data_IF_271033842262
#
_entry.id   IF_271033842262
#
_cell.length_a   1.000
_cell.length_b   1.000
_cell.length_c   1.000
_cell.angle_alpha   90.00
_cell.angle_beta   90.00
_cell.angle_gamma   90.00
#
_symmetry.space_group_name_H-M   'P 1'
#
loop_
_entity.id
_entity.type
_entity.pdbx_description
1 polymer ?
#
# COMPACT_ATOMS: atom_id res chain seq x y z
N UNK A 1 0.70 14.65 20.30
CA UNK A 1 0.87 13.94 18.70
C UNK A 1 -0.66 13.28 18.18
N UNK A 2 -1.15 13.70 17.20
CA UNK A 2 -3.01 13.74 16.68
C UNK A 2 -3.72 13.21 17.75
N UNK A 3 -4.39 14.58 18.04
CA UNK A 3 -6.25 14.39 18.68
C UNK A 3 -6.68 13.91 17.49
N UNK A 4 -6.28 13.69 16.40
CA UNK A 4 -7.61 12.94 15.45
C UNK A 4 -8.09 11.86 15.58
N UNK A 5 -9.51 11.60 15.88
CA UNK A 5 -10.26 10.36 15.75
C UNK A 5 -10.65 10.08 14.92
N UNK A 6 -10.68 8.89 14.37
CA UNK A 6 -11.21 8.39 13.38
C UNK A 6 -12.54 7.52 13.47
N UNK A 7 -13.53 7.22 14.25
CA UNK A 7 -14.22 6.17 14.45
C UNK A 7 -14.54 5.50 13.91
N UNK A 8 -14.40 4.55 12.96
CA UNK A 8 -15.16 3.70 11.87
C UNK A 8 -15.08 2.57 13.06
N UNK A 9 -16.57 1.74 12.33
CA UNK A 9 -16.68 0.59 13.33
C UNK A 9 -15.60 -0.42 12.47
N UNK A 10 -15.33 -1.15 13.68
CA UNK A 10 -14.38 -2.40 13.20
C UNK A 10 -14.89 -3.61 11.85
N UNK A 11 -14.62 -4.27 11.49
CA UNK A 11 -14.96 -4.94 10.46
C UNK A 11 -14.64 -6.68 11.11
N UNK A 12 -14.98 -7.37 12.10
CA UNK A 12 -14.28 -8.45 12.83
C UNK A 12 -14.64 -9.60 11.61
N UNK A 13 -15.45 -9.24 10.69
CA UNK A 13 -15.75 -11.36 9.73
C UNK A 13 -14.57 -10.85 8.48
N UNK A 14 -14.70 -9.67 8.41
CA UNK A 14 -13.41 -9.34 7.40
C UNK A 14 -11.79 -9.68 7.92
N UNK A 15 -12.00 -9.66 8.95
CA UNK A 15 -10.51 -9.94 9.88
C UNK A 15 -10.44 -11.32 10.02
N UNK A 16 -11.20 -12.10 10.76
CA UNK A 16 -11.41 -13.38 10.49
C UNK A 16 -11.31 -13.93 8.82
N UNK A 17 -11.77 -13.45 8.00
CA UNK A 17 -11.42 -14.06 6.55
C UNK A 17 -10.58 -13.84 6.17
N UNK A 18 -9.99 -12.55 6.55
CA UNK A 18 -8.25 -12.95 5.70
C UNK A 18 -7.28 -13.27 6.42
N UNK A 19 -7.43 -13.97 8.11
CA UNK A 19 -7.04 -14.53 8.61
C UNK A 19 -7.07 -15.74 7.77
N UNK A 20 -8.37 -16.74 7.48
CA UNK A 20 -8.46 -18.20 7.09
C UNK A 20 -7.59 -18.03 5.68
N UNK A 21 -7.86 -16.94 5.23
CA UNK A 21 -7.24 -16.67 3.63
C UNK A 21 -5.45 -16.87 3.75
N UNK A 22 -5.06 -16.48 4.36
CA UNK A 22 -4.10 -16.17 4.53
C UNK A 22 -3.04 -17.53 5.82
N UNK A 23 -3.93 -18.17 6.31
CA UNK A 23 -3.14 -19.57 7.02
C UNK A 23 -3.47 -20.28 5.74
N UNK A 24 -4.48 -20.55 5.09
CA UNK A 24 -4.73 -21.76 3.92
C UNK A 24 -3.89 -21.65 2.96
N UNK A 25 -3.13 -20.02 2.61
CA UNK A 25 -2.37 -19.87 1.63
C UNK A 25 -0.51 -20.30 2.28
N UNK A 26 -0.57 -20.66 3.69
CA UNK A 26 0.62 -20.76 4.06
C UNK A 26 1.18 -19.42 5.00
N UNK A 27 1.03 -18.45 4.94
CA UNK A 27 1.19 -17.36 5.78
C UNK A 27 0.98 -17.78 7.27
N UNK A 28 0.37 -18.64 7.66
CA UNK A 28 0.35 -18.63 9.43
C UNK A 28 1.57 -19.23 10.11
N UNK A 29 1.09 -18.76 11.78
CA UNK A 29 0.09 -18.71 11.97
C UNK A 29 -0.14 -16.65 12.29
N UNK A 30 -1.83 -16.88 11.48
CA UNK A 30 -2.08 -15.27 11.86
C UNK A 30 -2.84 -14.84 12.96
N UNK A 31 -1.78 -14.00 13.80
CA UNK A 31 -2.53 -13.15 15.11
C UNK A 31 -3.36 -12.04 14.60
N UNK A 32 -4.94 -12.00 15.75
CA UNK A 32 -6.14 -10.81 15.44
C UNK A 32 -5.42 -10.01 17.05
N UNK A 33 -5.54 -8.95 16.72
CA UNK A 33 -5.31 -7.93 17.66
C UNK A 33 -6.74 -6.91 17.46
N UNK A 34 -7.66 -7.19 18.82
CA UNK A 34 -9.30 -6.45 19.06
C UNK A 34 -8.70 -5.10 19.72
N UNK A 35 -7.53 -5.22 20.19
CA UNK A 35 -7.28 -4.15 21.26
C UNK A 35 -6.55 -2.82 20.44
N UNK A 36 -5.87 -2.94 19.34
CA UNK A 36 -4.98 -1.58 18.31
C UNK A 36 -6.04 -0.96 17.79
N UNK A 37 -5.91 0.43 17.60
CA UNK A 37 -6.79 1.23 17.29
C UNK A 37 -6.19 1.47 15.94
N UNK A 38 -6.89 2.09 14.33
CA UNK A 38 -6.19 2.79 13.26
C UNK A 38 -5.14 3.40 13.89
N UNK A 39 -3.96 2.87 12.94
CA UNK A 39 -2.62 4.00 13.30
C UNK A 39 -2.92 4.74 11.95
N UNK A 40 -1.85 6.06 12.12
CA UNK A 40 -1.71 7.41 11.20
C UNK A 40 -2.00 6.74 9.32
N UNK A 41 -1.17 5.54 9.09
CA UNK A 41 -1.18 4.97 7.89
C UNK A 41 -2.68 5.13 7.21
N UNK A 42 -3.34 3.88 8.54
CA UNK A 42 -5.12 3.79 8.18
C UNK A 42 -5.66 5.29 8.07
N UNK A 43 -6.07 5.72 8.89
CA UNK A 43 -6.73 6.78 9.25
C UNK A 43 -6.93 8.16 8.41
N UNK A 44 -5.20 8.43 8.08
CA UNK A 44 -5.46 9.58 6.82
C UNK A 44 -5.47 9.35 5.57
N UNK A 45 -5.90 8.87 4.58
CA UNK A 45 -6.32 8.31 3.61
C UNK A 45 -7.76 8.13 3.41
N UNK A 46 -8.55 7.74 4.56
CA UNK A 46 -9.71 6.89 4.93
C UNK A 46 -10.77 8.45 5.35
N UNK A 47 -10.58 9.48 6.70
CA UNK A 47 -10.58 10.47 6.53
C UNK A 47 -10.91 11.59 5.58
N UNK A 48 -10.36 11.04 4.32
CA UNK A 48 -9.75 11.82 3.11
C UNK A 48 -11.41 11.28 1.86
N UNK A 49 -11.43 10.18 2.14
CA UNK A 49 -11.98 9.00 0.98
C UNK A 49 -13.97 9.11 1.77
N UNK A 50 -13.68 8.66 3.05
CA UNK A 50 -14.96 8.45 3.65
C UNK A 50 -15.01 9.26 5.21
N UNK A 51 -15.38 10.56 5.20
CA UNK A 51 -15.35 11.25 5.94
C UNK A 51 -16.12 11.04 7.17
N UNK A 52 -17.13 10.59 6.82
CA UNK A 52 -18.64 10.33 7.57
C UNK A 52 -18.18 8.74 8.72
N UNK A 53 -16.95 8.03 8.32
CA UNK A 53 -16.57 6.87 9.06
C UNK A 53 -17.69 6.06 9.46
N UNK A 54 -18.34 5.77 8.62
CA UNK A 54 -19.37 4.52 8.43
C UNK A 54 -19.60 3.69 7.52
N UNK A 55 -17.67 3.47 7.33
CA UNK A 55 -17.29 1.97 6.22
C UNK A 55 -16.78 1.16 7.31
N UNK A 56 -17.11 -0.03 7.75
CA UNK A 56 -15.85 -0.99 9.06
C UNK A 56 -14.97 -0.88 8.64
N UNK A 57 -13.69 -0.96 8.82
CA UNK A 57 -12.11 -1.32 8.89
C UNK A 57 -11.88 -2.14 9.65
N UNK A 58 -10.98 -2.83 9.20
CA UNK A 58 -9.88 -3.84 9.89
C UNK A 58 -8.72 -3.54 8.92
N UNK A 59 -7.37 -4.01 10.14
CA UNK A 59 -5.86 -3.54 9.31
C UNK A 59 -5.26 -4.87 9.38
N UNK A 60 -4.24 -5.10 8.60
CA UNK A 60 -3.50 -5.72 8.29
C UNK A 60 -1.97 -5.12 8.27
N UNK A 61 -1.24 -5.68 9.28
CA UNK A 61 0.24 -5.42 9.13
C UNK A 61 1.08 -6.02 8.00
N UNK A 62 2.40 -5.08 7.52
CA UNK A 62 3.29 -5.26 7.09
C UNK A 62 4.22 -6.22 7.67
N UNK A 63 5.15 -6.81 7.38
CA UNK A 63 6.47 -7.90 7.68
C UNK A 63 7.13 -7.25 6.97
N UNK A 64 8.48 -6.67 8.16
CA UNK A 64 9.18 -5.62 7.76
C UNK A 64 10.70 -6.19 7.33
N UNK A 65 10.58 -7.41 7.92
CA UNK A 65 11.85 -8.66 7.65
C UNK A 65 11.32 -9.41 5.85
N UNK A 66 10.51 -8.83 5.69
CA UNK A 66 10.03 -9.66 4.51
C UNK A 66 9.89 -8.66 3.28
N UNK A 67 10.29 -9.33 1.99
CA UNK A 67 9.98 -8.53 0.71
C UNK A 67 9.07 -7.98 -0.29
N UNK A 68 9.20 -7.35 -1.25
CA UNK A 68 7.80 -7.54 -2.15
C UNK A 68 7.58 -8.38 -2.48
N UNK A 69 7.69 -9.09 -3.04
CA UNK A 69 7.60 -10.57 -3.25
C UNK A 69 6.68 -11.32 -2.33
N UNK A 70 7.31 -11.26 -1.16
CA UNK A 70 6.25 -11.92 -0.37
C UNK A 70 5.11 -11.31 -0.06
N UNK A 71 4.95 -9.99 -0.19
CA UNK A 71 3.89 -9.04 0.23
C UNK A 71 2.91 -9.01 -0.92
N UNK A 72 3.70 -9.16 -2.22
CA UNK A 72 2.91 -9.38 -3.25
C UNK A 72 2.04 -10.61 -3.07
N UNK A 73 2.54 -12.16 -2.92
CA UNK A 73 1.96 -13.35 -2.61
C UNK A 73 1.19 -13.35 -1.91
N UNK A 74 1.42 -12.71 -0.68
CA UNK A 74 0.31 -12.17 0.66
C UNK A 74 -1.07 -12.19 -0.07
N UNK A 75 -0.85 -10.48 -1.09
CA UNK A 75 -1.89 -9.84 -1.51
C UNK A 75 -2.68 -10.85 -2.28
N UNK A 76 -2.41 -11.47 -3.45
CA UNK A 76 -2.36 -13.01 -4.16
C UNK A 76 -3.50 -13.60 -3.34
N UNK A 77 -3.07 -14.01 -2.25
CA UNK A 77 -4.18 -14.78 -1.32
C UNK A 77 -5.31 -14.23 -0.82
N UNK A 78 -5.47 -12.88 -0.75
CA UNK A 78 -6.42 -12.08 -0.71
C UNK A 78 -7.50 -11.73 -1.74
N UNK A 79 -7.21 -11.81 -2.34
CA UNK A 79 -7.69 -12.22 -4.04
C UNK A 79 -9.38 -11.49 -3.62
N UNK A 80 -9.90 -13.43 -2.68
CA UNK A 80 -11.51 -13.39 -3.20
C UNK A 80 -11.62 -12.13 -2.23
N UNK A 81 -11.67 -11.68 -1.39
CA UNK A 81 -12.23 -10.54 -0.37
C UNK A 81 -12.74 -9.46 -1.21
N UNK A 82 -12.26 -9.15 -2.54
CA UNK A 82 -12.75 -8.05 -3.87
C UNK A 82 -13.71 -8.51 -4.48
N UNK A 83 -14.36 -10.21 -4.60
CA UNK A 83 -15.13 -10.71 -4.85
C UNK A 83 -16.41 -10.71 -3.35
N UNK A 84 -16.02 -10.69 -2.25
CA UNK A 84 -16.62 -10.58 -1.05
C UNK A 84 -17.30 -9.14 -1.01
N UNK A 85 -16.72 -8.07 -1.47
CA UNK A 85 -17.43 -6.72 -1.54
C UNK A 85 -16.40 -5.76 -1.04
N UNK A 86 -14.95 -6.22 -0.67
CA UNK A 86 -14.00 -5.78 0.29
C UNK A 86 -13.11 -4.80 -0.56
N UNK A 87 -13.54 -3.77 0.13
CA UNK A 87 -12.20 -2.95 -0.95
C UNK A 87 -10.83 -3.31 0.29
N UNK A 88 -9.58 -3.41 -0.77
CA UNK A 88 -8.35 -3.68 -0.26
C UNK A 88 -7.66 -2.34 -0.53
N UNK A 89 -7.33 -1.49 0.59
CA UNK A 89 -6.03 -0.17 0.09
C UNK A 89 -4.94 -0.27 0.78
N UNK A 90 -3.92 -0.30 -0.33
CA UNK A 90 -2.76 -0.06 -0.11
C UNK A 90 -2.49 1.43 0.84
N UNK A 91 -2.25 1.93 1.76
CA UNK A 91 -1.65 3.09 1.82
C UNK A 91 -0.48 2.71 2.96
N UNK A 92 0.63 3.72 1.66
CA UNK A 92 1.64 4.36 2.14
C UNK A 92 2.22 5.48 1.11
N UNK A 93 3.55 5.16 0.62
CA UNK A 93 4.16 6.22 0.06
C UNK A 93 5.23 5.91 -1.42
N UNK A 94 4.80 6.34 -2.32
CA UNK A 94 5.98 5.59 -3.78
C UNK A 94 7.30 6.46 -3.51
N UNK A 95 7.23 7.15 -2.68
CA UNK A 95 8.91 7.32 -2.38
C UNK A 95 8.60 8.01 -0.53
N UNK A 96 9.49 6.89 0.03
CA UNK A 96 9.58 7.80 1.40
C UNK A 96 11.07 7.45 2.15
N UNK A 97 11.70 8.70 2.33
CA UNK A 97 13.32 8.77 2.89
C UNK A 97 13.32 10.26 3.19
N UNK A 98 13.05 9.58 4.83
CA UNK A 98 13.08 10.85 5.90
C UNK A 98 14.09 11.59 5.71
N UNK A 99 15.26 11.25 5.45
CA UNK A 99 16.97 11.01 5.67
C UNK A 99 16.89 12.60 4.42
N UNK A 100 16.22 12.98 3.07
CA UNK A 100 15.90 13.54 2.56
C UNK A 100 14.82 14.19 2.14
N UNK A 101 14.11 14.35 3.45
CA UNK A 101 12.81 15.36 3.71
C UNK A 101 13.33 16.75 3.36
N UNK A 102 12.76 17.82 2.75
CA UNK A 102 12.94 18.99 2.59
C UNK A 102 11.38 20.23 2.86
N UNK A 103 12.03 21.31 2.82
CA UNK A 103 10.96 21.70 3.19
C UNK A 103 9.94 21.62 1.98
N UNK A 104 8.57 21.84 1.91
CA UNK A 104 7.44 22.01 1.47
C UNK A 104 7.12 22.86 -0.09
N UNK A 105 7.04 22.73 -1.42
CA UNK A 105 7.35 23.88 -2.62
C UNK A 105 9.10 23.37 -2.75
N UNK A 106 9.91 22.98 -2.04
CA UNK A 106 11.35 22.27 -2.64
C UNK A 106 11.33 21.94 -3.85
N UNK A 107 11.95 21.96 -4.81
CA UNK A 107 11.71 21.60 -6.42
C UNK A 107 12.34 19.43 -5.84
N UNK A 108 11.82 18.77 -6.97
CA UNK A 108 11.62 17.43 -6.95
C UNK A 108 13.42 16.78 -7.03
N UNK A 109 14.12 15.94 -6.02
CA UNK A 109 15.21 15.40 -6.58
C UNK A 109 15.13 14.59 -7.50
N UNK A 110 16.18 15.00 -8.57
CA UNK A 110 16.26 14.36 -9.58
C UNK A 110 15.83 12.54 -9.29
N UNK A 111 16.87 11.85 -8.59
CA UNK A 111 16.30 10.79 -8.10
C UNK A 111 14.98 10.44 -8.38
N UNK A 112 13.99 10.92 -6.68
CA UNK A 112 12.74 10.75 -6.49
C UNK A 112 12.03 10.75 -7.65
N UNK A 113 12.61 11.51 -8.67
CA UNK A 113 11.40 11.91 -9.87
C UNK A 113 11.92 10.66 -11.03
N UNK A 114 13.06 10.23 -10.73
CA UNK A 114 13.16 8.74 -11.43
C UNK A 114 12.80 7.68 -11.00
N UNK A 115 13.20 7.27 -9.72
CA UNK A 115 12.21 6.59 -9.06
C UNK A 115 10.71 6.43 -9.50
N UNK A 116 9.84 7.27 -9.46
CA UNK A 116 8.73 7.84 -9.73
C UNK A 116 8.17 7.44 -10.55
N UNK A 117 9.13 8.22 -11.71
CA UNK A 117 8.31 7.86 -13.28
C UNK A 117 8.81 6.30 -13.36
N UNK A 118 9.99 5.25 -12.67
CA UNK A 118 9.76 3.66 -13.07
C UNK A 118 8.70 3.65 -12.50
N UNK A 119 7.85 3.74 -11.67
CA UNK A 119 7.11 2.82 -10.94
C UNK A 119 5.53 3.34 -11.44
N UNK A 120 5.35 4.67 -12.02
CA UNK A 120 4.49 5.03 -12.88
C UNK A 120 4.34 4.06 -13.75
N UNK A 121 5.57 4.11 -15.05
CA UNK A 121 5.73 2.92 -16.07
C UNK A 121 6.04 1.44 -15.72
N UNK A 122 6.41 1.07 -14.84
CA UNK A 122 6.14 -0.18 -14.48
C UNK A 122 4.13 -0.46 -13.90
N UNK A 123 3.66 0.06 -12.90
CA UNK A 123 2.26 -0.49 -13.25
C UNK A 123 1.34 0.39 -14.16
N UNK A 124 1.88 1.44 -15.11
CA UNK A 124 0.78 0.69 -15.68
C UNK A 124 0.98 -0.27 -17.06
N UNK A 125 2.51 -0.10 -17.79
CA UNK A 125 2.85 -1.63 -18.02
C UNK A 125 2.34 -2.77 -17.33
N UNK A 126 2.21 -2.80 -16.78
CA UNK A 126 2.03 -4.36 -15.83
C UNK A 126 3.13 -5.08 -15.74
N UNK A 127 4.22 -4.48 -14.73
CA UNK A 127 5.28 -4.90 -14.73
C UNK A 127 5.87 -5.62 -13.50
N UNK A 128 4.83 -6.34 -13.06
CA UNK A 128 4.62 -7.13 -11.48
C UNK A 128 6.28 -7.25 -11.53
N UNK A 129 6.46 -8.41 -12.12
CA UNK A 129 7.83 -8.85 -11.77
C UNK A 129 9.20 -8.15 -11.68
N UNK A 130 9.11 -6.17 -12.36
CA UNK A 130 9.80 -5.40 -11.43
C UNK A 130 9.45 -5.02 -10.58
N UNK A 131 8.17 -5.11 -10.31
CA UNK A 131 7.84 -4.35 -8.98
C UNK A 131 8.02 -4.80 -7.96
N UNK A 132 7.75 -6.35 -7.82
CA UNK A 132 8.19 -6.64 -6.84
C UNK A 132 9.94 -7.02 -6.39
N UNK A 133 10.73 -6.93 -7.53
CA UNK A 133 12.24 -7.24 -7.08
C UNK A 133 12.29 -4.85 -7.35
N UNK A 134 11.78 -4.33 -7.20
CA UNK A 134 12.53 -2.70 -7.07
C UNK A 134 13.24 -2.87 -6.85
N UNK A 135 13.77 -2.95 -5.49
CA UNK A 135 15.30 -2.67 -4.83
C UNK A 135 16.55 -3.08 -6.33
N UNK A 136 16.24 -3.94 -6.84
CA UNK A 136 17.41 -4.49 -8.17
C UNK A 136 16.69 -3.54 -9.33
N UNK A 137 15.38 -3.57 -9.45
CA UNK A 137 15.30 -2.96 -10.98
C UNK A 137 14.74 -1.61 -11.02
N UNK A 138 14.46 -1.00 -10.12
CA UNK A 138 13.98 0.65 -9.89
C UNK A 138 15.40 0.99 -10.06
N UNK A 139 15.53 2.52 -10.64
CA UNK A 139 16.62 3.31 -10.26
C UNK A 139 16.21 3.59 -9.13
N UNK A 140 17.53 4.27 -8.08
CA UNK A 140 17.76 4.27 -6.63
C UNK A 140 16.20 3.85 -5.72
N UNK A 141 16.25 2.67 -6.19
CA UNK A 141 15.04 1.63 -5.13
C UNK A 141 14.95 1.83 -3.37
N UNK A 142 16.47 1.16 -3.04
CA UNK A 142 17.25 1.72 -1.95
C UNK A 142 16.81 3.47 -0.95
N UNK A 143 17.36 4.35 -1.91
CA UNK A 143 17.30 5.72 -1.70
C UNK A 143 15.99 5.79 -1.53
N UNK A 144 14.81 5.77 -2.49
CA UNK A 144 13.83 5.60 -2.35
C UNK A 144 13.46 5.35 -1.43
N UNK A 145 13.29 3.68 -0.46
CA UNK A 145 12.82 3.37 0.50
C UNK A 145 14.23 2.87 1.07
N UNK A 146 14.87 3.53 2.06
CA UNK A 146 15.63 3.26 3.20
C UNK A 146 15.21 2.13 4.15
N UNK A 147 13.76 2.27 4.84
CA UNK A 147 13.17 1.18 4.60
C UNK A 147 11.58 1.27 4.34
N UNK A 148 11.63 -0.24 3.74
CA UNK A 148 10.47 -0.15 2.73
C UNK A 148 9.18 -0.93 2.81
N UNK A 149 8.99 -0.55 4.25
CA UNK A 149 7.62 -0.41 5.22
C UNK A 149 5.94 0.17 4.70
N UNK A 150 6.88 1.57 4.14
CA UNK A 150 5.78 2.13 3.38
C UNK A 150 5.63 2.15 2.21
N UNK A 151 6.25 1.11 1.41
CA UNK A 151 5.98 0.73 0.29
C UNK A 151 5.84 -1.05 0.00
N UNK A 152 5.75 -1.62 0.64
CA UNK A 152 4.65 -2.88 0.88
C UNK A 152 3.40 -3.05 0.74
N UNK A 153 2.47 -1.94 1.50
CA UNK A 153 1.11 -1.63 1.04
C UNK A 153 0.63 -1.78 -0.84
N UNK A 154 1.44 -0.98 -1.51
CA UNK A 154 1.29 -1.18 -2.94
C UNK A 154 1.52 -2.35 -3.13
N UNK A 155 2.44 -3.68 -2.92
CA UNK A 155 2.60 -4.71 -3.29
C UNK A 155 1.64 -5.82 -2.95
N UNK A 156 0.89 -5.78 -1.59
CA UNK A 156 -0.22 -5.85 -1.50
C UNK A 156 -1.47 -6.32 -1.60
N UNK A 157 -1.97 -4.48 -2.33
CA UNK A 157 -2.93 -4.01 -2.90
C UNK A 157 -2.79 -4.37 -5.04
N UNK A 158 -1.54 -4.57 -5.47
CA UNK A 158 -1.40 -5.22 -6.23
C UNK A 158 -1.43 -6.79 -7.04
N UNK A 159 -1.05 -7.55 -5.55
CA UNK A 159 -0.92 -8.57 -5.75
C UNK A 159 -2.77 -9.07 -5.41
N UNK A 160 -3.28 -8.64 -4.68
CA UNK A 160 -4.79 -8.71 -4.65
C UNK A 160 -5.52 -8.42 -6.04
N UNK A 161 -4.89 -7.12 -6.43
CA UNK A 161 -5.61 -7.14 -7.80
C UNK A 161 -5.37 -8.36 -8.88
N UNK A 162 -4.39 -9.01 -8.68
CA UNK A 162 -4.43 -10.17 -9.74
C UNK A 162 -3.57 -9.88 -11.29
N UNK A 163 -3.35 -10.73 -11.76
CA UNK A 163 -1.79 -10.49 -12.71
C UNK A 163 -2.52 -10.12 -14.28
N UNK A 164 -4.14 -10.29 -14.43
CA UNK A 164 -4.66 -9.09 -15.46
C UNK A 164 -4.67 -7.44 -14.93
N UNK A 165 -4.52 -7.12 -13.35
CA UNK A 165 -4.98 -6.26 -13.10
C UNK A 165 -4.55 -5.00 -13.99
N UNK A 166 -5.30 -3.82 -14.70
CA UNK A 166 -4.81 -2.34 -14.51
C UNK A 166 -4.89 -1.73 -13.69
N UNK A 167 -3.50 -1.16 -13.47
CA UNK A 167 -3.61 0.34 -13.11
C UNK A 167 -3.53 1.72 -13.43
N UNK A 168 -4.66 2.18 -12.68
CA UNK A 168 -4.38 3.91 -13.46
C UNK A 168 -4.17 5.06 -12.13
N UNK A 169 -3.52 5.84 -13.02
CA UNK A 169 -2.86 6.76 -11.90
C UNK A 169 -4.45 7.76 -11.86
N UNK A 170 -4.77 7.99 -10.28
CA UNK A 170 -5.92 8.75 -10.10
C UNK A 170 -5.32 10.11 -8.98
N UNK A 171 -4.33 10.17 -8.86
CA UNK A 171 -3.57 11.94 -8.58
C UNK A 171 -1.95 11.94 -8.11
N UNK A 172 -1.77 12.63 -8.86
CA UNK A 172 -0.29 12.92 -8.67
C UNK A 172 0.36 14.19 -8.13
N UNK A 173 1.04 14.23 -6.92
CA UNK A 173 1.78 15.47 -6.45
C UNK A 173 3.19 15.15 -5.72
N UNK A 174 3.78 16.08 -5.42
CA UNK A 174 4.87 16.13 -4.38
C UNK A 174 4.47 17.62 -3.39
N UNK A 175 5.22 16.46 -1.93
CA UNK A 175 5.44 17.58 -1.15
C UNK A 175 7.09 17.30 -0.25
N UNK A 176 7.29 18.09 0.54
CA UNK A 176 8.67 18.33 1.25
C UNK A 176 9.31 17.44 0.70
N UNK A 177 9.99 18.21 -0.80
CA UNK A 177 10.86 17.57 -1.93
C UNK A 177 10.64 16.39 -2.46
N UNK A 178 10.93 15.01 -1.81
CA UNK A 178 11.31 14.10 -2.59
C UNK A 178 9.68 12.56 -2.16
N UNK A 179 9.04 13.44 -1.45
CA UNK A 179 7.55 12.60 -0.95
C UNK A 179 6.25 12.39 -2.21
N UNK A 180 6.32 11.49 -2.57
CA UNK A 180 5.04 11.22 -3.62
C UNK A 180 4.37 11.01 -3.30
N UNK A 181 3.09 11.32 -3.63
CA UNK A 181 1.43 10.90 -3.09
C UNK A 181 1.19 10.70 -4.30
N UNK A 182 1.72 9.93 -5.40
CA UNK A 182 1.04 8.65 -6.42
C UNK A 182 0.44 7.82 -6.12
N UNK A 183 -1.39 8.02 -6.43
CA UNK A 183 -2.09 7.20 -5.96
C UNK A 183 -2.93 6.66 -7.07
N UNK A 184 -3.19 5.33 -7.07
CA UNK A 184 -3.29 4.60 -7.93
C UNK A 184 -4.47 3.39 -7.96
N UNK A 185 -5.11 3.44 -8.91
CA UNK A 185 -6.41 2.27 -8.66
C UNK A 185 -6.12 0.82 -9.63
N UNK A 186 -6.69 0.04 -9.02
CA UNK A 186 -6.44 -1.62 -9.97
C UNK A 186 -7.35 -1.78 -10.37
N UNK A 187 -7.95 -1.92 -11.18
CA UNK A 187 -9.22 -2.51 -12.29
C UNK A 187 -8.93 -3.85 -12.61
N UNK A 188 -9.70 -5.23 -12.31
CA UNK A 188 -9.44 -6.20 -13.22
C UNK A 188 -10.97 -5.87 -14.31
N UNK A 189 -10.72 -6.83 -15.44
CA UNK A 189 -11.64 -7.18 -15.90
C UNK A 189 -12.43 -8.18 -15.69
N UNK A 190 -13.65 -7.70 -15.57
CA UNK A 190 -14.93 -8.46 -15.00
C UNK A 190 -15.04 -9.86 -16.21
#
# INVERSE_FOLDING_TARGET
MYQLKYPAPGAPDVAMRTKELLEQAGFGPVEQDTRRGLDHGAWVPLMLMYPEANVPVCQLSVQTDRDGAYHYELGRALAPLRDEGVLILGSGSATHNLRRMGPSGSPVPRWASEFDGWLQEALLGGRHDDLKRYEEKAPHGKMAHPSPDHFYPLHVALGAAGEEAKAELLHHSWTNASFSYASYRFTTKN
#
